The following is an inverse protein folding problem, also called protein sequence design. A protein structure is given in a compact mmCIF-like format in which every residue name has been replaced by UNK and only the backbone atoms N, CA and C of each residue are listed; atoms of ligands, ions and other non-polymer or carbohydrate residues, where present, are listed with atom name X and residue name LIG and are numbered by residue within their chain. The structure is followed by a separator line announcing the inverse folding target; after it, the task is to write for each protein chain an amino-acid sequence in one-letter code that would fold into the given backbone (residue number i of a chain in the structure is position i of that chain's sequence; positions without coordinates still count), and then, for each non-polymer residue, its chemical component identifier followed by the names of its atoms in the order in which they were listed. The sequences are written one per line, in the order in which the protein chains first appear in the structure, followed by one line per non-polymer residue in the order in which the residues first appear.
data_IF_344749146358
#
_entry.id   IF_344749146358
#
_cell.length_a   1.000
_cell.length_b   1.000
_cell.length_c   1.000
_cell.angle_alpha   90.00
_cell.angle_beta   90.00
_cell.angle_gamma   90.00
#
_symmetry.space_group_name_H-M   'P 1'
#
loop_
_entity.id
_entity.type
_entity.pdbx_description
1 polymer ?
#
# COMPACT_ATOMS: atom_id res chain seq x y z
N UNK A 1 -8.77 4.91 41.21
CA UNK A 1 -9.97 5.64 40.24
C UNK A 1 -9.10 7.11 39.75
N UNK A 2 -8.41 8.07 39.84
CA UNK A 2 -8.25 8.72 39.48
C UNK A 2 -6.68 8.54 38.51
N UNK A 3 -5.84 7.36 38.93
CA UNK A 3 -4.98 7.17 37.69
C UNK A 3 -5.07 6.20 36.74
N UNK A 4 -6.77 5.71 36.84
CA UNK A 4 -7.05 4.63 35.88
C UNK A 4 -8.20 5.61 34.36
N UNK A 5 -8.53 6.50 35.52
CA UNK A 5 -9.21 7.57 34.42
C UNK A 5 -8.54 8.20 33.65
N UNK A 6 -7.17 8.74 34.21
CA UNK A 6 -5.99 10.05 33.23
C UNK A 6 -5.55 8.62 32.56
N UNK A 7 -5.01 7.39 32.53
CA UNK A 7 -4.76 6.23 32.07
C UNK A 7 -5.65 6.07 30.47
N UNK A 8 -6.51 5.38 31.15
CA UNK A 8 -8.33 6.03 29.83
C UNK A 8 -8.16 6.86 28.87
N UNK A 9 -7.81 8.19 29.23
CA UNK A 9 -7.63 9.16 28.37
C UNK A 9 -6.58 9.35 28.11
N UNK A 10 -5.36 9.13 28.42
CA UNK A 10 -4.26 9.15 27.68
C UNK A 10 -3.98 8.20 26.39
N UNK A 11 -4.78 6.77 26.64
CA UNK A 11 -5.37 5.61 25.77
C UNK A 11 -6.27 5.97 24.52
N UNK A 12 -7.39 6.26 25.12
CA UNK A 12 -7.99 7.55 23.85
C UNK A 12 -7.40 8.72 23.32
N UNK A 13 -6.59 9.33 23.87
CA UNK A 13 -6.15 10.42 22.76
C UNK A 13 -4.98 9.74 22.10
N UNK A 14 -4.26 8.85 22.43
CA UNK A 14 -3.52 8.29 21.17
C UNK A 14 -3.86 7.43 20.65
N UNK A 15 -4.92 6.52 20.43
CA UNK A 15 -5.99 5.83 19.43
C UNK A 15 -6.65 7.02 18.87
N UNK A 16 -6.61 7.94 18.86
CA UNK A 16 -7.66 8.78 18.31
C UNK A 16 -6.53 9.86 16.96
N UNK A 17 -4.91 10.03 17.26
CA UNK A 17 -3.83 10.44 16.87
C UNK A 17 -3.18 9.58 16.06
N UNK A 18 -3.42 8.20 16.06
CA UNK A 18 -3.15 6.99 15.34
C UNK A 18 -3.91 6.27 14.43
N UNK A 19 -3.22 7.52 13.18
CA UNK A 19 -4.19 7.26 12.11
C UNK A 19 -2.70 6.00 11.28
N UNK A 20 -3.65 5.16 10.91
CA UNK A 20 -2.57 4.05 9.72
C UNK A 20 -3.02 4.94 8.11
N UNK A 21 -1.00 5.37 8.20
CA UNK A 21 -0.66 5.85 6.35
C UNK A 21 -1.65 4.93 5.69
N UNK A 22 -2.14 5.32 4.36
CA UNK A 22 -2.39 4.52 3.53
C UNK A 22 -2.54 4.96 2.05
N UNK A 23 -2.34 4.56 1.07
CA UNK A 23 -1.95 4.98 -0.24
C UNK A 23 -2.94 4.71 -1.48
N UNK A 24 -3.57 5.52 -1.97
CA UNK A 24 -4.65 5.46 -2.59
C UNK A 24 -4.34 6.09 -4.12
N UNK A 25 -4.88 5.36 -4.74
CA UNK A 25 -4.70 5.75 -6.73
C UNK A 25 -6.23 5.75 -6.77
N UNK A 26 -6.61 6.60 -7.43
CA UNK A 26 -8.34 6.84 -7.64
C UNK A 26 -9.35 6.59 -6.54
N UNK A 27 -10.11 5.32 -7.06
CA UNK A 27 -11.08 4.71 -6.29
C UNK A 27 -10.40 3.34 -5.49
N UNK A 28 -8.80 3.18 -5.52
CA UNK A 28 -8.50 2.17 -4.55
C UNK A 28 -7.90 2.92 -3.33
N UNK A 29 -7.97 2.14 -2.01
CA UNK A 29 -6.76 2.50 -0.85
C UNK A 29 -6.59 1.07 -0.45
N UNK A 30 -4.75 1.36 -0.11
CA UNK A 30 -4.47 0.00 -0.12
C UNK A 30 -3.28 0.56 1.81
N UNK A 31 -3.94 -0.11 2.54
CA UNK A 31 -2.41 0.25 3.66
C UNK A 31 -1.12 0.44 3.22
N UNK A 32 -0.09 1.39 4.03
CA UNK A 32 1.27 1.38 3.75
C UNK A 32 1.57 0.09 3.81
N UNK A 33 1.78 -0.30 4.86
CA UNK A 33 2.56 -1.80 4.99
C UNK A 33 2.45 -2.78 3.74
N UNK A 34 0.90 -2.85 3.16
CA UNK A 34 0.71 -3.66 2.26
C UNK A 34 1.28 -3.17 0.54
N UNK A 35 1.24 -2.44 0.68
CA UNK A 35 2.27 -1.82 -0.48
C UNK A 35 3.54 -1.54 -0.36
N UNK A 36 3.87 -1.65 0.93
CA UNK A 36 5.67 -2.24 1.00
C UNK A 36 5.57 -3.80 0.56
N UNK A 37 4.99 -4.09 0.48
CA UNK A 37 5.58 -5.67 0.62
C UNK A 37 5.28 -6.03 -0.84
N UNK A 38 4.52 -5.23 -1.58
CA UNK A 38 3.98 -5.29 -2.62
C UNK A 38 5.06 -4.52 -3.40
N UNK A 39 5.67 -3.73 -3.17
CA UNK A 39 7.12 -3.03 -4.13
C UNK A 39 8.59 -4.31 -3.49
N UNK A 40 8.35 -4.73 -2.41
CA UNK A 40 9.33 -6.16 -2.47
C UNK A 40 9.43 -7.39 -3.17
N UNK A 41 8.03 -8.00 -3.22
CA UNK A 41 7.72 -8.78 -4.38
C UNK A 41 7.62 -8.29 -6.01
N UNK A 42 7.62 -7.42 -6.25
CA UNK A 42 8.02 -6.64 -7.41
C UNK A 42 9.56 -6.65 -7.52
N UNK A 43 10.34 -5.81 -6.72
CA UNK A 43 11.87 -5.89 -6.91
C UNK A 43 12.23 -7.38 -6.95
N UNK A 44 11.81 -7.97 -5.74
CA UNK A 44 12.38 -9.32 -5.94
C UNK A 44 12.16 -9.92 -7.09
N UNK A 45 10.93 -10.47 -7.56
CA UNK A 45 10.72 -10.41 -8.68
C UNK A 45 11.63 -10.21 -10.05
N UNK A 46 11.59 -10.93 -11.18
CA UNK A 46 12.76 -10.32 -12.34
C UNK A 46 11.69 -9.47 -13.28
N UNK A 47 11.10 -8.81 -12.35
CA UNK A 47 10.22 -8.00 -13.30
C UNK A 47 11.09 -6.80 -13.32
N UNK A 48 11.12 -6.38 -14.78
CA UNK A 48 12.05 -5.30 -15.35
C UNK A 48 11.31 -4.27 -14.63
N UNK A 49 11.75 -3.34 -14.06
CA UNK A 49 11.67 -1.49 -14.06
C UNK A 49 10.94 -1.06 -15.86
N UNK A 50 10.63 -1.84 -16.51
CA UNK A 50 11.12 -1.22 -18.13
C UNK A 50 9.87 -0.49 -18.59
N UNK A 51 9.79 0.21 -19.49
CA UNK A 51 8.51 1.32 -19.69
C UNK A 51 7.86 0.27 -20.41
N UNK A 52 7.83 -0.93 -20.97
CA UNK A 52 6.35 -1.59 -22.37
C UNK A 52 5.79 -1.67 -21.50
N UNK A 53 4.68 -1.45 -22.10
CA UNK A 53 3.11 -1.83 -21.68
C UNK A 53 2.71 -3.07 -20.97
N UNK A 54 3.36 -4.04 -22.45
CA UNK A 54 3.47 -5.48 -22.41
C UNK A 54 3.70 -6.16 -21.87
N UNK A 55 4.89 -6.19 -21.32
CA UNK A 55 6.05 -6.66 -20.33
C UNK A 55 5.28 -6.49 -19.19
N UNK A 56 5.35 -4.92 -18.66
CA UNK A 56 4.43 -4.40 -17.27
C UNK A 56 3.38 -5.44 -17.06
N UNK A 57 2.54 -5.82 -17.97
CA UNK A 57 0.81 -6.60 -18.07
C UNK A 57 1.77 -7.96 -17.43
N UNK A 58 2.06 -8.66 -18.17
CA UNK A 58 2.77 -10.07 -18.18
C UNK A 58 3.37 -10.37 -16.28
N UNK A 59 4.39 -8.99 -16.22
CA UNK A 59 5.10 -8.73 -14.88
C UNK A 59 3.94 -9.01 -13.64
N UNK A 60 2.85 -7.92 -13.89
CA UNK A 60 1.54 -8.03 -12.73
C UNK A 60 1.04 -9.23 -12.58
N UNK A 61 0.54 -10.17 -13.38
CA UNK A 61 0.01 -11.68 -13.82
C UNK A 61 0.57 -12.52 -12.16
N UNK A 62 2.38 -12.20 -12.66
CA UNK A 62 3.49 -13.18 -12.26
C UNK A 62 2.89 -12.92 -10.25
N UNK A 63 2.67 -11.24 -9.84
CA UNK A 63 2.65 -11.09 -8.59
C UNK A 63 1.42 -11.38 -7.89
N UNK A 64 -0.13 -11.38 -9.04
CA UNK A 64 -1.42 -11.93 -8.33
C UNK A 64 -1.50 -13.46 -8.17
N UNK A 65 -0.52 -13.89 -8.52
CA UNK A 65 0.01 -15.53 -7.92
C UNK A 65 1.06 -16.34 -6.84
N UNK A 66 1.34 -14.89 -6.25
CA UNK A 66 2.09 -14.81 -5.33
C UNK A 66 1.64 -15.10 -3.85
N UNK A 67 1.95 -16.34 -3.19
CA UNK A 67 0.87 -16.73 -2.09
C UNK A 67 1.39 -15.81 -0.68
N UNK A 68 2.43 -14.69 -0.78
CA UNK A 68 2.26 -13.85 0.24
C UNK A 68 1.83 -12.36 -0.19
N UNK A 69 0.95 -12.29 -1.50
CA UNK A 69 1.09 -11.40 -2.00
C UNK A 69 -0.12 -10.81 -1.05
N UNK A 70 -0.43 -9.54 -0.23
CA UNK A 70 -1.55 -8.82 0.44
C UNK A 70 -3.32 -9.12 -0.03
N UNK A 71 -3.88 -9.60 0.33
CA UNK A 71 -5.51 -10.01 0.20
C UNK A 71 -6.18 -8.77 0.07
N UNK A 72 -5.25 -7.23 0.14
CA UNK A 72 -5.89 -5.68 -0.36
C UNK A 72 -6.29 -6.15 -2.05
N UNK A 73 -4.86 -6.83 -2.72
CA UNK A 73 -4.51 -6.46 -3.70
C UNK A 73 -5.68 -7.82 -4.80
N UNK A 74 -5.75 -8.39 -4.03
CA UNK A 74 -6.91 -9.97 -5.05
C UNK A 74 -7.95 -9.15 -5.57
N UNK A 75 -8.22 -7.91 -5.68
CA UNK A 75 -9.77 -7.23 -6.19
C UNK A 75 -8.81 -6.62 -8.02
N UNK A 76 -7.68 -6.22 -7.63
CA UNK A 76 -6.99 -5.92 -8.68
C UNK A 76 -6.56 -6.81 -9.78
N UNK A 77 -6.32 -8.24 -9.32
CA UNK A 77 -5.94 -9.24 -10.20
C UNK A 77 -6.83 -9.79 -10.90
N UNK A 78 -8.01 -9.58 -10.14
CA UNK A 78 -8.75 -10.32 -11.15
C UNK A 78 -10.02 -8.95 -12.51
N UNK A 79 -9.11 -7.99 -12.46
CA UNK A 79 -9.63 -6.68 -12.68
C UNK A 79 -8.31 -6.45 -14.14
N UNK A 80 -8.44 -6.88 -15.56
CA UNK A 80 -7.37 -6.62 -16.41
C UNK A 80 -7.43 -5.18 -17.01
N UNK A 81 -8.04 -4.02 -16.10
CA UNK A 81 -7.72 -2.83 -16.27
C UNK A 81 -6.78 -2.44 -15.27
N UNK A 82 -6.73 -3.13 -13.82
CA UNK A 82 -5.98 -2.40 -13.25
C UNK A 82 -4.41 -2.72 -13.08
N UNK A 83 -3.96 -3.26 -13.74
CA UNK A 83 -3.03 -4.10 -14.18
C UNK A 83 -2.03 -2.48 -13.90
N UNK A 84 -2.49 -1.47 -14.42
CA UNK A 84 -1.62 0.26 -14.32
C UNK A 84 -1.36 0.50 -12.74
N UNK A 85 -2.94 0.23 -12.47
CA UNK A 85 -2.62 0.86 -10.18
C UNK A 85 -1.02 0.15 -10.09
N UNK A 86 -0.79 -1.52 -9.79
CA UNK A 86 0.00 -2.10 -9.48
C UNK A 86 1.64 -0.83 -9.99
N UNK A 87 1.29 -0.81 -11.23
CA UNK A 87 2.81 0.21 -11.43
C UNK A 87 2.63 1.53 -11.39
N UNK A 88 1.55 2.06 -10.73
CA UNK A 88 1.83 3.58 -9.78
C UNK A 88 1.69 3.09 -8.27
N UNK A 89 1.29 2.30 -7.46
CA UNK A 89 1.99 1.52 -6.18
C UNK A 89 3.30 1.35 -6.43
N UNK A 90 3.84 0.75 -7.52
CA UNK A 90 5.14 0.32 -7.32
C UNK A 90 5.97 1.41 -7.65
N UNK A 91 5.44 3.20 -7.85
CA UNK A 91 6.56 3.86 -7.70
C UNK A 91 6.13 4.88 -7.02
N UNK A 92 5.13 4.74 -5.43
CA UNK A 92 5.10 5.22 -4.55
C UNK A 92 6.57 5.63 -3.86
N UNK A 93 7.01 6.54 -3.09
CA UNK A 93 8.33 6.82 -2.62
C UNK A 93 7.83 6.39 -1.16
N UNK A 94 8.20 5.30 -0.16
CA UNK A 94 7.71 4.65 0.79
C UNK A 94 8.37 5.74 1.74
N UNK A 95 9.39 6.10 1.96
CA UNK A 95 10.15 6.88 2.80
C UNK A 95 9.11 8.43 2.81
N UNK A 96 8.87 8.72 1.81
CA UNK A 96 8.02 10.28 1.61
C UNK A 96 6.55 10.23 2.29
N UNK A 97 6.28 8.93 1.81
CA UNK A 97 4.47 8.32 1.91
C UNK A 97 4.74 8.58 3.41
N UNK A 98 5.59 7.60 3.88
CA UNK A 98 5.25 7.86 5.87
C UNK A 98 5.36 9.03 6.55
N UNK A 99 5.48 9.74 5.82
CA UNK A 99 5.74 11.08 6.34
C UNK A 99 4.30 12.24 6.11
N UNK A 100 3.15 11.37 5.29
CA UNK A 100 2.76 11.90 4.43
C UNK A 100 3.18 13.42 3.31
N UNK A 101 4.30 13.35 3.09
CA UNK A 101 4.73 14.00 1.87
C UNK A 101 4.55 13.64 0.43
N UNK A 102 3.87 12.92 0.36
CA UNK A 102 3.25 12.32 -1.08
C UNK A 102 2.11 12.51 -1.05
N UNK A 103 1.19 13.07 -2.19
CA UNK A 103 -0.08 12.96 -2.21
C UNK A 103 -0.89 11.98 -2.33
N UNK A 104 -0.62 10.70 -2.94
CA UNK A 104 -1.25 9.57 -2.58
C UNK A 104 -1.52 9.06 -1.03
N UNK A 105 -0.59 10.01 -0.38
CA UNK A 105 -0.48 8.96 0.77
C UNK A 105 -1.42 9.75 1.88
N UNK A 106 -2.14 9.51 2.54
CA UNK A 106 -3.44 9.72 3.56
C UNK A 106 -3.42 9.11 4.95
N UNK A 107 -3.80 9.54 5.60
CA UNK A 107 -4.37 8.93 7.38
C UNK A 107 -3.27 9.28 8.30
N UNK A 108 -2.25 10.71 7.84
CA UNK A 108 -1.85 11.38 8.92
C UNK A 108 -2.76 12.24 9.47
#
# INVERSE_FOLDING_TARGET
MKTILSLALLLTTLCLVSEAVQVQDGEYSFSFESVKVLQHLMDSSSVPKQQNPRLVKTSYSAVCGNPTLPQEFTGLCHNSGSALVFSRLAAVPMDVCEICAFAACTGC
#
